data_IF_574741142386
#
_entry.id   IF_574741142386
#
_cell.length_a   1.000
_cell.length_b   1.000
_cell.length_c   1.000
_cell.angle_alpha   90.00
_cell.angle_beta   90.00
_cell.angle_gamma   90.00
#
_symmetry.space_group_name_H-M   'P 1'
#
loop_
_entity.id
_entity.type
_entity.pdbx_description
1 polymer ?
#
# COMPACT_ATOMS: atom_id res chain seq x y z
N UNK A 1 -13.57 -8.05 5.54
CA UNK A 1 -12.80 -6.73 6.20
C UNK A 1 -12.15 -6.08 4.89
N UNK A 2 -12.21 -4.86 5.32
CA UNK A 2 -11.70 -4.30 3.69
C UNK A 2 -10.28 -4.85 3.67
N UNK A 3 -9.17 -4.72 4.43
CA UNK A 3 -8.01 -5.61 4.32
C UNK A 3 -7.95 -6.88 3.51
N UNK A 4 -8.62 -8.00 4.03
CA UNK A 4 -8.97 -9.57 3.91
C UNK A 4 -8.82 -9.12 2.03
N UNK A 5 -10.31 -8.29 2.05
CA UNK A 5 -10.56 -8.07 0.47
C UNK A 5 -9.14 -7.60 -0.42
N UNK A 6 -8.27 -6.75 -0.16
CA UNK A 6 -7.45 -6.35 -1.08
C UNK A 6 -6.41 -7.49 -0.85
N UNK A 7 -6.39 -7.98 0.36
CA UNK A 7 -5.05 -9.43 -0.08
C UNK A 7 -5.99 -10.54 -0.81
N UNK A 8 -7.47 -10.98 -0.55
CA UNK A 8 -7.80 -11.91 -1.75
C UNK A 8 -7.89 -11.06 -3.01
N UNK A 9 -7.80 -10.30 -3.77
CA UNK A 9 -7.45 -9.40 -4.78
C UNK A 9 -5.83 -9.63 -5.36
N UNK A 10 -5.22 -9.37 -4.49
CA UNK A 10 -3.46 -9.40 -4.74
C UNK A 10 -3.54 -10.92 -5.27
N UNK A 11 -3.91 -11.42 -4.30
CA UNK A 11 -3.69 -13.03 -4.60
C UNK A 11 -4.46 -13.77 -5.86
N UNK A 12 -5.73 -13.17 -5.92
CA UNK A 12 -6.68 -13.53 -7.27
C UNK A 12 -5.73 -13.43 -8.48
N UNK A 13 -5.21 -12.63 -8.68
CA UNK A 13 -4.36 -12.61 -9.87
C UNK A 13 -3.02 -12.63 -9.77
N UNK A 14 -2.23 -13.14 -8.84
CA UNK A 14 -0.99 -13.48 -8.41
C UNK A 14 0.00 -14.23 -10.12
N UNK A 15 -0.27 -14.33 -10.56
CA UNK A 15 -0.13 -15.10 -11.90
C UNK A 15 -0.11 -14.06 -13.00
N UNK A 16 -0.44 -12.48 -12.67
CA UNK A 16 0.05 -11.56 -13.29
C UNK A 16 0.72 -10.34 -12.43
N UNK A 17 1.66 -10.43 -11.76
CA UNK A 17 2.14 -9.79 -10.62
C UNK A 17 1.87 -8.14 -10.74
N UNK A 18 2.67 -7.69 -12.37
CA UNK A 18 2.84 -6.30 -12.35
C UNK A 18 1.25 -5.69 -12.33
N UNK A 19 0.10 -6.38 -13.08
CA UNK A 19 -1.15 -5.85 -12.91
C UNK A 19 -1.87 -6.48 -11.71
N UNK A 20 -1.68 -7.29 -10.90
CA UNK A 20 -2.33 -7.43 -9.84
C UNK A 20 -2.07 -6.36 -8.57
N UNK A 21 -0.30 -5.68 -8.41
CA UNK A 21 0.48 -4.91 -7.91
C UNK A 21 -0.55 -3.41 -8.40
N UNK A 22 -0.26 -3.50 -9.76
CA UNK A 22 -1.12 -1.84 -10.05
C UNK A 22 -2.76 -1.41 -9.94
N UNK A 23 -3.47 -2.34 -9.80
CA UNK A 23 -4.50 -2.56 -9.38
C UNK A 23 -4.99 -2.50 -8.33
N UNK A 24 -4.12 -3.16 -7.02
CA UNK A 24 -3.69 -2.70 -6.03
C UNK A 24 -3.39 -1.79 -5.40
N UNK A 25 -2.41 -0.78 -5.97
CA UNK A 25 -1.98 0.58 -5.39
C UNK A 25 -2.39 1.30 -5.79
N UNK A 26 -3.43 1.69 -6.86
CA UNK A 26 -4.55 2.37 -7.44
C UNK A 26 -6.18 2.83 -6.18
N UNK A 27 -6.57 1.02 -6.11
CA UNK A 27 -7.72 0.51 -5.08
C UNK A 27 -7.21 0.66 -3.52
N UNK A 28 -6.47 0.69 -3.24
CA UNK A 28 -5.28 1.03 -1.71
C UNK A 28 -5.45 2.30 -1.53
N UNK A 29 -4.62 2.82 -2.97
CA UNK A 29 -4.76 4.48 -2.69
C UNK A 29 -6.25 5.13 -2.29
N UNK A 30 -7.06 4.91 -2.98
CA UNK A 30 -8.52 5.47 -3.49
C UNK A 30 -9.24 5.01 -2.22
N UNK A 31 -8.81 4.11 -1.23
CA UNK A 31 -9.46 3.57 -0.04
C UNK A 31 -8.72 4.57 1.27
N UNK A 32 -7.65 4.93 0.93
CA UNK A 32 -7.03 5.59 2.07
C UNK A 32 -6.59 7.19 2.35
N UNK A 33 -7.27 7.46 0.92
CA UNK A 33 -7.17 8.52 0.16
C UNK A 33 -8.48 9.10 1.11
N UNK A 34 -9.83 8.36 1.09
CA UNK A 34 -10.83 8.61 1.55
C UNK A 34 -10.90 9.45 3.14
N UNK A 35 -11.54 10.75 2.97
CA UNK A 35 -11.62 11.59 4.25
C UNK A 35 -11.75 11.03 5.30
N UNK A 36 -12.73 9.98 5.40
CA UNK A 36 -13.22 9.49 6.42
C UNK A 36 -12.09 8.24 7.03
N UNK A 37 -11.17 7.71 6.28
CA UNK A 37 -10.27 6.70 6.10
C UNK A 37 -9.05 7.63 6.76
N UNK A 38 -8.83 8.70 6.49
CA UNK A 38 -7.65 9.47 6.71
C UNK A 38 -7.92 9.74 8.34
N UNK A 39 -9.01 10.36 8.59
CA UNK A 39 -9.63 10.80 9.42
C UNK A 39 -8.96 9.38 11.11
N UNK A 40 -10.03 8.38 10.03
CA UNK A 40 -9.74 7.24 11.40
C UNK A 40 -8.63 6.77 11.81
N UNK A 41 -7.58 7.00 10.71
CA UNK A 41 -6.11 6.48 10.32
C UNK A 41 -5.33 7.42 11.82
N UNK A 42 -5.98 8.41 11.52
CA UNK A 42 -5.27 9.64 12.55
C UNK A 42 -5.59 9.46 13.87
N UNK A 43 -6.98 9.07 14.60
CA UNK A 43 -7.77 8.55 15.69
C UNK A 43 -6.83 7.70 16.31
N UNK A 44 -6.71 6.32 15.16
CA UNK A 44 -5.89 5.19 15.77
C UNK A 44 -4.63 5.38 16.12
N UNK A 45 -3.53 5.96 15.45
CA UNK A 45 -2.22 6.26 15.15
C UNK A 45 -2.08 7.23 16.58
N UNK A 46 -3.46 8.66 17.12
CA UNK A 46 -3.25 9.31 18.25
C UNK A 46 -3.55 8.34 19.27
N UNK A 47 -4.33 7.14 19.45
CA UNK A 47 -4.86 6.35 20.52
C UNK A 47 -3.49 5.09 20.54
N UNK A 48 -3.15 4.58 19.77
CA UNK A 48 -1.80 3.75 20.15
C UNK A 48 -0.74 4.44 20.50
N UNK A 49 -0.37 5.50 20.06
CA UNK A 49 0.45 6.27 20.93
C UNK A 49 0.45 6.64 22.12
N UNK A 50 -1.34 6.95 22.67
CA UNK A 50 -1.78 6.59 24.00
C UNK A 50 -1.30 5.52 24.98
N UNK A 51 -1.48 4.81 24.35
CA UNK A 51 -2.16 2.96 24.51
C UNK A 51 -1.46 2.33 23.35
N UNK A 52 -0.59 1.93 23.98
CA UNK A 52 0.52 0.52 22.99
C UNK A 52 -0.29 -0.62 23.13
N UNK A 53 -0.73 -1.33 23.92
CA UNK A 53 -1.80 -2.47 24.15
C UNK A 53 -2.61 -2.53 22.73
N UNK A 54 -2.91 -1.45 22.53
CA UNK A 54 -3.74 -1.35 21.14
C UNK A 54 -3.23 -1.66 19.93
N UNK A 55 -2.03 -1.67 19.97
CA UNK A 55 -1.45 -1.80 18.61
C UNK A 55 -1.70 -2.78 17.85
N UNK A 56 -1.66 -4.37 18.96
CA UNK A 56 -2.22 -5.93 18.12
C UNK A 56 -3.15 -5.46 17.47
N UNK A 57 -4.18 -5.58 18.08
CA UNK A 57 -5.73 -5.55 17.75
C UNK A 57 -5.38 -4.35 16.31
N UNK A 58 -4.98 -3.70 16.17
CA UNK A 58 -5.40 -2.51 15.20
C UNK A 58 -4.44 -3.38 13.49
N UNK A 59 -3.08 -3.59 14.22
CA UNK A 59 -2.04 -4.75 13.45
C UNK A 59 -2.45 -5.88 12.79
N UNK A 60 -3.54 -6.63 13.23
CA UNK A 60 -3.56 -8.16 13.01
C UNK A 60 -4.22 -7.78 11.64
N UNK A 61 -4.95 -7.14 11.36
CA UNK A 61 -5.70 -7.30 10.10
C UNK A 61 -4.34 -6.44 8.69
N UNK A 62 -3.83 -6.04 8.96
CA UNK A 62 -2.88 -5.06 8.28
C UNK A 62 -1.68 -6.22 7.53
N UNK A 63 -1.49 -7.07 8.62
CA UNK A 63 -0.91 -8.47 8.64
C UNK A 63 -0.70 -8.96 7.42
N UNK A 64 -2.12 -9.42 7.29
CA UNK A 64 -2.16 -10.37 6.19
C UNK A 64 -1.96 -9.20 4.86
N UNK A 65 -2.85 -8.46 5.16
CA UNK A 65 -2.01 -7.59 3.53
C UNK A 65 -0.94 -7.06 2.99
N UNK A 66 0.06 -6.85 4.27
CA UNK A 66 1.23 -7.50 4.02
C UNK A 66 2.09 -8.43 2.99
N UNK A 67 1.84 -9.58 4.25
CA UNK A 67 2.00 -10.82 3.60
C UNK A 67 1.35 -11.28 2.29
N UNK A 68 0.78 -10.88 1.75
CA UNK A 68 -0.38 -10.91 0.50
C UNK A 68 0.44 -10.49 -0.57
N UNK A 69 0.55 -8.80 -0.40
CA UNK A 69 1.91 -8.40 -0.91
C UNK A 69 3.04 -8.23 -1.46
N UNK A 70 3.47 -8.89 -0.07
CA UNK A 70 5.18 -9.63 -0.55
C UNK A 70 4.83 -10.48 -1.12
N UNK A 71 3.70 -11.72 -0.92
CA UNK A 71 3.79 -12.46 -2.03
C UNK A 71 4.10 -12.48 -3.29
N UNK A 72 3.06 -11.18 -3.84
CA UNK A 72 3.08 -11.01 -5.35
C UNK A 72 4.38 -10.26 -5.60
N UNK A 73 4.69 -9.68 -5.01
CA UNK A 73 6.05 -9.06 -5.14
C UNK A 73 7.11 -9.92 -5.48
N UNK A 74 7.50 -10.97 -5.05
CA UNK A 74 8.09 -12.45 -4.88
C UNK A 74 7.64 -13.05 -6.25
N UNK A 75 6.38 -12.83 -6.46
CA UNK A 75 6.20 -13.24 -8.16
C UNK A 75 6.57 -12.46 -8.98
N UNK A 76 6.53 -11.31 -8.76
CA UNK A 76 6.57 -10.00 -9.50
C UNK A 76 8.42 -10.05 -9.84
N UNK A 77 9.11 -10.32 -9.11
CA UNK A 77 11.30 -10.25 -8.88
C UNK A 77 11.33 -11.73 -9.61
N UNK A 78 10.79 -12.76 -9.81
CA UNK A 78 11.04 -14.58 -10.37
C UNK A 78 10.46 -13.45 -11.86
N UNK A 79 9.56 -13.33 -12.31
CA UNK A 79 9.25 -12.73 -13.36
C UNK A 79 10.10 -11.73 -13.81
N UNK A 80 10.74 -10.98 -13.61
CA UNK A 80 11.88 -10.08 -13.59
C UNK A 80 11.52 -8.51 -13.84
N UNK A 81 10.08 -8.43 -13.47
CA UNK A 81 9.18 -7.37 -13.50
C UNK A 81 9.53 -6.48 -12.42
N UNK A 82 9.92 -6.61 -11.59
CA UNK A 82 10.93 -5.74 -9.92
C UNK A 82 12.12 -6.49 -9.83
N UNK A 83 13.03 -5.63 -9.53
CA UNK A 83 14.34 -5.82 -9.21
C UNK A 83 14.56 -6.08 -7.96
N UNK A 84 15.21 -7.13 -7.76
CA UNK A 84 15.51 -8.63 -6.62
C UNK A 84 16.09 -7.84 -5.70
N UNK A 85 16.89 -6.66 -5.60
CA UNK A 85 17.14 -6.02 -4.67
C UNK A 85 16.94 -5.55 -3.14
N UNK A 86 15.44 -5.71 -3.34
CA UNK A 86 14.68 -5.77 -1.57
C UNK A 86 14.19 -6.26 -1.05
N UNK A 87 14.18 -7.38 -0.26
CA UNK A 87 13.44 -8.73 0.05
C UNK A 87 11.93 -8.58 -0.22
N UNK A 88 11.23 -9.16 -0.49
CA UNK A 88 9.63 -8.87 -1.05
C UNK A 88 8.88 -8.01 0.83
N UNK A 89 8.92 -8.68 1.74
CA UNK A 89 8.55 -7.92 2.81
C UNK A 89 9.13 -7.28 3.37
N UNK A 90 10.02 -6.34 3.55
CA UNK A 90 10.25 -5.10 3.45
C UNK A 90 10.27 -4.14 2.27
N UNK A 91 9.75 -4.61 1.22
CA UNK A 91 9.86 -3.69 0.30
C UNK A 91 7.99 -3.76 0.01
N UNK A 92 6.58 -4.84 0.34
CA UNK A 92 5.38 -4.72 0.64
C UNK A 92 5.58 -3.41 1.72
N UNK A 93 6.30 -3.33 2.66
CA UNK A 93 6.38 -2.39 4.15
C UNK A 93 6.01 -1.07 3.21
N UNK A 94 7.44 -1.02 3.07
CA UNK A 94 7.89 0.48 1.89
C UNK A 94 6.39 1.04 1.07
N UNK A 95 6.31 -0.38 0.45
CA UNK A 95 5.25 0.02 -0.77
C UNK A 95 3.80 0.90 -0.01
N UNK A 96 3.39 0.54 1.20
CA UNK A 96 2.17 0.27 1.96
C UNK A 96 2.49 2.08 2.59
N UNK A 97 3.55 2.22 3.23
CA UNK A 97 4.32 3.52 3.99
C UNK A 97 3.96 4.86 2.70
N UNK A 98 4.87 4.50 1.51
CA UNK A 98 4.70 5.36 0.53
C UNK A 98 2.95 5.95 0.36
N UNK A 99 1.93 4.29 -0.02
CA UNK A 99 1.04 5.18 -0.47
C UNK A 99 0.26 5.71 0.54
N UNK A 100 0.48 5.22 1.65
CA UNK A 100 -0.60 5.74 3.01
C UNK A 100 0.29 7.12 3.31
N UNK A 101 1.28 7.43 3.03
CA UNK A 101 1.89 8.89 3.52
C UNK A 101 1.35 10.23 2.39
N UNK A 102 1.11 9.46 1.12
CA UNK A 102 0.52 10.05 0.38
C UNK A 102 -0.75 10.77 0.08
N UNK A 103 -1.57 9.90 1.07
CA UNK A 103 -2.96 9.98 1.46
C UNK A 103 -3.40 10.95 1.97
N UNK A 104 -2.19 10.43 3.04
CA UNK A 104 -2.01 11.85 4.58
C UNK A 104 -1.64 13.06 4.12
N UNK A 105 -0.48 13.07 2.86
CA UNK A 105 -0.19 14.60 2.51
C UNK A 105 -1.31 15.42 1.88
N UNK A 106 -1.84 14.33 1.00
CA UNK A 106 -2.96 15.40 0.25
C UNK A 106 -4.10 15.71 1.16
N UNK A 107 -4.55 15.12 2.72
CA UNK A 107 -5.33 15.30 3.46
C UNK A 107 -4.75 16.73 4.21
N UNK A 108 -3.92 16.81 4.46
CA UNK A 108 -3.39 17.33 5.46
C UNK A 108 -2.64 19.00 4.54
N UNK A 109 -2.30 19.02 3.35
CA UNK A 109 -1.47 19.83 2.70
C UNK A 109 -2.09 19.78 1.38
N UNK A 110 -2.90 19.62 1.37
CA UNK A 110 -4.09 19.99 -0.17
C UNK A 110 -3.42 20.88 -0.66
N UNK A 111 -2.96 20.97 -1.95
CA UNK A 111 -3.03 21.86 -2.71
C UNK A 111 -3.68 22.47 -3.70
N UNK A 112 -3.93 23.59 -4.25
CA UNK A 112 -5.33 24.01 -4.90
C UNK A 112 -4.91 23.84 -6.51
N UNK A 113 -3.50 23.28 -7.16
CA UNK A 113 -2.88 22.90 -8.33
C UNK A 113 -2.89 21.52 -8.07
N UNK A 114 -3.41 20.75 -9.24
CA UNK A 114 -3.44 19.85 -9.46
C UNK A 114 -1.86 19.02 -10.01
N UNK A 115 -1.58 18.09 -9.66
CA UNK A 115 -0.25 17.71 -9.50
C UNK A 115 -0.22 16.26 -10.94
N UNK A 116 0.84 16.78 -11.27
CA UNK A 116 0.95 16.16 -12.69
C UNK A 116 1.23 14.81 -13.09
N UNK A 117 1.40 14.64 -12.12
CA UNK A 117 1.98 13.03 -11.67
C UNK A 117 1.19 12.26 -10.75
N UNK A 118 0.23 11.28 -10.16
CA UNK A 118 -0.35 10.86 -9.62
C UNK A 118 0.57 10.00 -8.80
N UNK A 119 0.19 9.85 -7.67
CA UNK A 119 0.72 8.89 -6.56
C UNK A 119 1.30 7.69 -7.07
N UNK A 120 0.20 6.67 -7.18
CA UNK A 120 0.47 5.49 -7.88
C UNK A 120 1.38 5.27 -8.85
N UNK A 121 1.20 6.03 -9.87
CA UNK A 121 2.06 6.33 -11.12
C UNK A 121 3.74 6.55 -10.98
N UNK A 122 4.27 7.46 -9.75
CA UNK A 122 5.31 7.47 -9.23
C UNK A 122 5.92 5.99 -8.50
N UNK A 123 5.08 5.19 -7.81
CA UNK A 123 5.10 4.14 -7.27
C UNK A 123 5.37 2.80 -8.12
N UNK A 124 4.83 2.98 -9.76
CA UNK A 124 5.11 1.96 -10.70
C UNK A 124 6.24 2.13 -11.19
N UNK A 125 6.57 3.35 -11.79
CA UNK A 125 8.21 4.19 -12.34
C UNK A 125 9.53 4.00 -10.86
N UNK A 126 8.69 3.67 -9.68
CA UNK A 126 9.84 3.07 -8.97
C UNK A 126 10.52 1.82 -9.05
N UNK A 127 9.15 0.80 -8.94
CA UNK A 127 9.01 -0.19 -8.67
C UNK A 127 9.45 -0.56 -10.10
N UNK A 128 8.69 -0.97 -10.98
CA UNK A 128 8.61 -1.87 -11.90
C UNK A 128 9.90 -1.24 -12.91
N UNK A 129 10.70 -2.50 -13.41
CA UNK A 129 11.53 -2.34 -14.57
C UNK A 129 11.07 -1.41 -16.34
N UNK A 130 11.60 -0.67 -16.32
CA UNK A 130 11.31 -0.45 -18.07
C UNK A 130 11.83 -1.31 -18.94
N UNK A 131 11.54 -1.53 -19.82
CA UNK A 131 11.86 -2.14 -21.09
C UNK A 131 13.44 -1.57 -21.76
#
# INVERSE_FOLDING_TARGET
GVFAEFAAGLLADRKRPKQALSIFFTAYHAFVAEPANVQLSAEIVAEVARNPALAEPFSANQRQLIEALATVIAEAQQTGEIAAAIAPLPLAQLVLDVIESQAWRQAIFASPAPEETTPVRLLEQLLYRHP
#
